data_IF_608253035049
#
_entry.id   IF_608253035049
#
_cell.length_a   1.000
_cell.length_b   1.000
_cell.length_c   1.000
_cell.angle_alpha   90.00
_cell.angle_beta   90.00
_cell.angle_gamma   90.00
#
_symmetry.space_group_name_H-M   'P 1'
#
loop_
_entity.id
_entity.type
_entity.pdbx_description
1 polymer ?
#
# COMPACT_ATOMS: atom_id res chain seq x y z
N UNK A 1 -3.07 -11.33 21.82
CA UNK A 1 -1.71 -11.77 21.37
C UNK A 1 -0.65 -10.31 21.27
N UNK A 2 0.57 -10.10 21.43
CA UNK A 2 1.04 -8.73 20.88
C UNK A 2 0.80 -8.37 19.54
N UNK A 3 0.32 -7.33 19.28
CA UNK A 3 0.11 -6.34 18.41
C UNK A 3 1.28 -6.89 17.29
N UNK A 4 2.38 -6.82 17.71
CA UNK A 4 3.81 -6.87 17.17
C UNK A 4 3.57 -8.42 16.17
N UNK A 5 2.74 -9.45 16.71
CA UNK A 5 2.55 -10.67 15.98
C UNK A 5 2.18 -10.82 14.41
N UNK A 6 1.32 -9.59 14.75
CA UNK A 6 0.24 -9.90 12.85
C UNK A 6 1.71 -8.98 12.49
N UNK A 7 2.20 -7.18 12.56
CA UNK A 7 3.27 -6.70 11.73
C UNK A 7 4.27 -7.14 11.88
N UNK A 8 5.28 -8.46 12.73
CA UNK A 8 5.68 -9.35 12.27
C UNK A 8 5.87 -10.44 11.56
N UNK A 9 4.89 -10.32 11.30
CA UNK A 9 4.20 -11.47 10.09
C UNK A 9 4.08 -10.92 8.52
N UNK A 10 3.56 -9.58 8.81
CA UNK A 10 3.35 -8.57 7.65
C UNK A 10 4.66 -8.86 7.24
N UNK A 11 5.47 -8.21 7.81
CA UNK A 11 7.04 -7.38 7.55
C UNK A 11 7.84 -8.44 6.76
N UNK A 12 8.13 -9.88 7.61
CA UNK A 12 8.81 -11.01 7.49
C UNK A 12 7.98 -11.79 5.70
N UNK A 13 6.50 -11.49 5.86
CA UNK A 13 5.84 -11.91 4.51
C UNK A 13 5.91 -10.76 3.09
N UNK A 14 6.48 -9.63 3.94
CA UNK A 14 6.30 -8.40 2.60
C UNK A 14 6.14 -8.97 0.80
N UNK A 15 7.72 -9.90 0.55
CA UNK A 15 7.59 -9.89 -0.53
C UNK A 15 6.28 -10.66 -1.48
N UNK A 16 5.90 -11.95 -0.58
CA UNK A 16 5.01 -12.92 -0.86
C UNK A 16 3.98 -11.76 -0.85
N UNK A 17 3.33 -10.93 -0.08
CA UNK A 17 1.98 -10.02 0.19
C UNK A 17 2.06 -9.09 -1.19
N UNK A 18 3.42 -8.22 -1.62
CA UNK A 18 3.38 -7.55 -2.71
C UNK A 18 3.21 -8.53 -4.00
N UNK A 19 4.34 -9.74 -4.22
CA UNK A 19 3.71 -10.83 -5.39
C UNK A 19 2.34 -10.90 -5.60
N UNK A 20 1.51 -10.97 -4.39
CA UNK A 20 -0.36 -11.50 -4.39
C UNK A 20 -0.54 -10.17 -4.69
N UNK A 21 -0.61 -9.15 -4.10
CA UNK A 21 -1.15 -7.49 -5.08
C UNK A 21 -1.05 -7.65 -6.25
N UNK A 22 0.50 -7.57 -6.54
CA UNK A 22 0.85 -7.08 -8.08
C UNK A 22 -0.18 -8.33 -9.03
N UNK A 23 0.11 -9.80 -8.77
CA UNK A 23 -0.43 -10.48 -9.53
C UNK A 23 -1.81 -10.79 -9.70
N UNK A 24 -1.85 -10.44 -8.71
CA UNK A 24 -3.83 -10.27 -8.35
C UNK A 24 -5.01 -9.70 -8.89
N UNK A 25 -4.15 -8.27 -9.06
CA UNK A 25 -4.64 -6.47 -8.62
C UNK A 25 -4.17 -5.80 -9.61
N UNK A 26 -2.87 -5.28 -9.14
CA UNK A 26 -2.64 -4.58 -9.97
C UNK A 26 -2.59 -4.71 -11.12
N UNK A 27 -2.04 -6.03 -11.99
CA UNK A 27 -1.81 -6.25 -13.23
C UNK A 27 -3.07 -6.06 -14.24
N UNK A 28 -4.41 -5.57 -13.47
CA UNK A 28 -5.97 -5.40 -14.29
C UNK A 28 -6.03 -3.91 -14.19
N UNK A 29 -5.20 -3.01 -13.31
CA UNK A 29 -5.63 -1.47 -13.33
C UNK A 29 -5.14 -0.89 -14.86
N UNK A 30 -5.50 0.18 -14.95
CA UNK A 30 -5.25 1.25 -16.13
C UNK A 30 -3.92 1.67 -15.72
N UNK A 31 -3.12 1.81 -14.58
CA UNK A 31 -1.82 2.17 -14.70
C UNK A 31 -1.04 1.03 -15.01
N UNK A 32 -1.31 0.06 -15.01
CA UNK A 32 -0.53 -1.19 -15.63
C UNK A 32 -0.69 -1.25 -16.84
N UNK A 33 -1.85 -1.13 -17.52
CA UNK A 33 -2.03 -1.14 -19.28
C UNK A 33 -1.10 -0.15 -19.85
N UNK A 34 -1.22 1.27 -19.06
CA UNK A 34 -0.15 2.27 -19.91
C UNK A 34 1.47 2.01 -19.73
N UNK A 35 1.68 1.39 -18.93
CA UNK A 35 2.81 1.25 -18.59
C UNK A 35 3.29 -0.75 -18.85
N UNK A 36 3.01 -1.19 -19.45
CA UNK A 36 2.91 -2.75 -19.71
C UNK A 36 4.52 -2.31 -20.68
N UNK A 37 4.59 -1.75 -21.58
CA UNK A 37 5.56 -2.12 -22.45
C UNK A 37 7.18 -1.13 -22.04
N UNK A 38 6.89 -0.75 -20.62
CA UNK A 38 7.96 0.16 -20.21
C UNK A 38 8.81 -0.79 -19.86
N UNK A 39 10.19 -1.13 -20.26
CA UNK A 39 11.67 -1.74 -19.90
C UNK A 39 11.74 -1.83 -18.15
N UNK A 40 11.14 -2.65 -17.72
CA UNK A 40 11.52 -2.78 -16.10
C UNK A 40 10.37 -1.82 -15.24
N UNK A 41 9.58 -1.40 -15.86
CA UNK A 41 8.42 -0.89 -14.82
C UNK A 41 8.47 -1.63 -13.62
N UNK A 42 7.64 -3.05 -14.03
CA UNK A 42 7.23 -3.66 -13.34
C UNK A 42 7.53 -4.11 -11.98
N UNK A 43 9.23 -4.40 -12.36
CA UNK A 43 10.16 -4.96 -11.10
C UNK A 43 10.34 -3.99 -10.45
N UNK A 44 10.59 -2.44 -10.73
CA UNK A 44 10.77 -0.73 -10.24
C UNK A 44 9.38 -0.98 -8.98
N UNK A 45 8.35 -1.12 -10.18
CA UNK A 45 6.70 -0.94 -9.01
C UNK A 45 6.89 -1.85 -8.10
N UNK A 46 6.93 -3.16 -8.34
CA UNK A 46 7.39 -4.06 -7.15
C UNK A 46 8.04 -3.81 -6.33
N UNK A 47 9.55 -2.84 -6.05
CA UNK A 47 10.85 -2.55 -4.95
C UNK A 47 9.31 -1.38 -4.48
N UNK A 48 9.11 -0.51 -5.28
CA UNK A 48 8.72 0.40 -4.32
C UNK A 48 7.33 0.46 -3.67
N UNK A 49 6.59 -1.36 -4.05
CA UNK A 49 5.47 -1.33 -3.16
C UNK A 49 5.92 -2.32 -1.96
N UNK A 50 6.80 -2.95 -2.00
CA UNK A 50 8.11 -3.68 -1.19
C UNK A 50 8.07 -2.55 0.04
N UNK A 51 9.19 -1.85 -0.62
CA UNK A 51 9.67 -0.65 0.96
C UNK A 51 8.31 -0.11 1.20
N UNK A 52 6.98 0.68 0.61
CA UNK A 52 6.20 1.30 1.48
C UNK A 52 5.34 0.34 1.91
N UNK A 53 5.33 -1.47 1.90
CA UNK A 53 4.49 -1.97 2.69
C UNK A 53 5.39 -1.76 3.92
N UNK A 54 6.67 -2.13 3.67
CA UNK A 54 7.33 -2.81 5.22
C UNK A 54 7.21 -0.79 5.92
N UNK A 55 8.28 -0.20 5.28
CA UNK A 55 7.43 1.15 6.03
C UNK A 55 6.44 1.30 6.72
N UNK A 56 5.44 1.28 5.78
CA UNK A 56 3.93 1.32 6.83
C UNK A 56 3.61 0.36 7.93
N UNK A 57 4.46 -1.37 8.02
CA UNK A 57 4.16 -1.88 9.16
C UNK A 57 5.45 -1.40 10.31
N UNK A 58 6.51 -0.71 9.65
CA UNK A 58 7.20 -0.15 10.80
C UNK A 58 6.77 0.73 11.75
N UNK A 59 6.18 1.60 10.79
CA UNK A 59 5.38 2.91 11.33
C UNK A 59 4.04 2.53 12.31
N UNK A 60 3.32 1.96 11.70
CA UNK A 60 1.89 1.35 12.71
C UNK A 60 2.52 0.80 13.71
N UNK A 61 3.41 -0.09 14.14
CA UNK A 61 3.94 -0.49 15.07
C UNK A 61 4.76 0.52 16.28
N UNK A 62 5.43 1.23 15.89
CA UNK A 62 5.94 2.59 16.04
C UNK A 62 4.95 3.67 16.28
N UNK A 63 3.79 3.31 16.07
CA UNK A 63 2.56 4.46 15.97
C UNK A 63 3.05 5.67 15.64
N UNK A 64 4.20 5.97 14.43
CA UNK A 64 4.11 6.73 13.62
C UNK A 64 3.45 6.90 12.32
N UNK A 65 4.06 7.77 11.56
CA UNK A 65 3.46 7.93 10.05
C UNK A 65 4.37 7.74 9.08
N UNK A 66 3.94 7.66 7.76
CA UNK A 66 4.60 7.81 6.39
C UNK A 66 4.01 8.78 5.72
N UNK A 67 3.85 10.20 5.76
CA UNK A 67 3.01 11.00 4.87
C UNK A 67 3.59 11.53 4.06
N UNK A 68 4.89 11.70 4.63
CA UNK A 68 6.22 12.12 3.80
C UNK A 68 6.51 11.75 2.07
N UNK A 69 6.59 9.77 2.54
CA UNK A 69 6.76 9.10 1.24
C UNK A 69 5.16 8.80 0.77
N UNK A 70 3.85 9.03 1.31
CA UNK A 70 2.84 8.92 1.17
C UNK A 70 2.74 10.40 -0.62
N UNK A 71 3.29 11.45 0.44
CA UNK A 71 3.20 13.05 -0.61
C UNK A 71 3.98 12.47 -1.59
N UNK A 72 5.18 12.10 -1.60
CA UNK A 72 6.36 11.91 -2.61
C UNK A 72 5.59 10.87 -3.80
N UNK A 73 4.93 9.86 -3.40
CA UNK A 73 3.99 9.01 -4.64
C UNK A 73 2.95 9.66 -4.99
N UNK A 74 2.54 10.14 -4.48
CA UNK A 74 1.23 11.22 -5.56
C UNK A 74 2.22 12.43 -6.11
N UNK A 75 2.81 12.89 -5.86
CA UNK A 75 3.43 13.59 -6.97
C UNK A 75 4.41 13.05 -7.75
N UNK A 76 5.33 11.37 -8.19
CA UNK A 76 5.63 10.98 -8.82
C UNK A 76 4.35 10.27 -9.85
N UNK A 77 3.31 10.15 -9.14
CA UNK A 77 2.17 9.49 -10.05
C UNK A 77 1.52 10.99 -10.93
N UNK A 78 1.40 11.76 -10.41
CA UNK A 78 1.26 13.16 -11.55
C UNK A 78 2.03 13.43 -12.40
N UNK A 79 3.22 13.44 -11.89
CA UNK A 79 4.49 13.36 -13.30
C UNK A 79 4.30 12.14 -13.97
N UNK A 80 4.03 11.50 -13.97
CA UNK A 80 3.68 10.08 -14.78
C UNK A 80 2.29 10.17 -15.27
N UNK A 81 1.61 11.21 -15.34
CA UNK A 81 -0.04 11.76 -15.85
C UNK A 81 -0.97 10.26 -15.59
N UNK A 82 -0.69 9.42 -14.16
CA UNK A 82 -1.52 8.38 -14.22
C UNK A 82 -3.03 8.94 -13.40
N UNK A 83 -3.79 8.89 -14.22
CA UNK A 83 -4.93 9.42 -13.12
C UNK A 83 -5.51 9.55 -11.83
N UNK A 84 -5.41 10.54 -11.17
CA UNK A 84 -5.88 10.38 -9.79
C UNK A 84 -6.90 9.34 -9.44
N UNK A 85 -8.11 9.55 -9.83
CA UNK A 85 -9.01 8.08 -9.92
C UNK A 85 -8.08 6.23 -9.57
N UNK A 86 -7.64 6.23 -10.41
CA UNK A 86 -6.60 4.86 -10.49
C UNK A 86 -5.91 5.39 -9.82
N UNK A 87 -5.07 6.01 -9.27
CA UNK A 87 -4.05 6.09 -7.83
C UNK A 87 -4.82 6.10 -6.18
N UNK A 88 -5.86 6.54 -6.43
CA UNK A 88 -7.07 6.67 -5.72
C UNK A 88 -7.54 5.07 -4.98
N UNK A 89 -8.20 4.55 -6.24
CA UNK A 89 -8.35 3.01 -5.94
C UNK A 89 -7.40 2.01 -5.93
N UNK A 90 -6.11 2.18 -6.76
CA UNK A 90 -5.06 1.15 -6.15
C UNK A 90 -4.33 1.12 -4.78
N UNK A 91 -4.57 2.40 -4.56
CA UNK A 91 -4.42 2.70 -3.03
C UNK A 91 -5.14 1.85 -1.90
N UNK A 92 -6.42 1.96 -1.70
CA UNK A 92 -7.65 1.70 -1.08
C UNK A 92 -7.60 -0.09 -1.33
N UNK A 93 -7.53 -0.51 -2.62
CA UNK A 93 -7.64 -1.76 -2.83
C UNK A 93 -6.38 -2.74 -2.53
N UNK A 94 -5.16 -1.81 -2.48
CA UNK A 94 -3.88 -2.15 -1.76
C UNK A 94 -4.15 -2.59 -0.42
N UNK A 95 -4.60 -1.51 0.47
CA UNK A 95 -4.95 -2.23 2.01
C UNK A 95 -5.48 -3.01 2.05
N UNK A 96 -6.85 -2.98 1.35
CA UNK A 96 -8.08 -4.02 1.61
C UNK A 96 -7.01 -5.24 1.07
N UNK A 97 -6.29 -5.08 0.43
CA UNK A 97 -5.32 -6.67 0.24
C UNK A 97 -4.51 -7.07 1.22
N UNK A 98 -3.94 -5.85 1.92
CA UNK A 98 -3.76 -6.71 3.55
C UNK A 98 -4.46 -7.36 4.26
N UNK A 99 -5.56 -6.70 4.07
CA UNK A 99 -6.37 -7.22 5.31
C UNK A 99 -6.65 -9.23 4.87
N UNK A 100 -7.11 -8.94 3.52
CA UNK A 100 -7.23 -10.05 3.04
C UNK A 100 -6.39 -11.51 2.92
N UNK A 101 -5.01 -10.89 2.79
CA UNK A 101 -3.62 -11.63 2.89
C UNK A 101 -3.30 -12.19 4.32
N UNK A 102 -3.89 -11.17 5.76
CA UNK A 102 -3.87 -11.84 6.70
C UNK A 102 -4.95 -12.65 7.24
N UNK A 103 -6.36 -12.64 6.49
CA UNK A 103 -7.20 -13.78 6.63
C UNK A 103 -6.73 -14.86 6.12
N UNK A 104 -6.05 -15.06 4.92
CA UNK A 104 -6.21 -15.74 4.28
C UNK A 104 -4.74 -16.33 5.46
N UNK A 105 -3.77 -15.86 5.41
CA UNK A 105 -2.78 -16.56 6.63
C UNK A 105 -3.49 -17.18 8.20
N UNK A 106 -4.55 -16.66 8.16
CA UNK A 106 -5.07 -17.07 9.69
C UNK A 106 -5.88 -18.45 9.56
N UNK A 107 -6.60 -18.74 8.40
CA UNK A 107 -6.96 -19.49 7.81
C UNK A 107 -6.34 -20.59 7.68
N UNK A 108 -5.36 -20.58 7.01
CA UNK A 108 -4.51 -21.64 6.47
C UNK A 108 -3.12 -21.68 7.26
N UNK A 109 -3.76 -21.32 9.07
CA UNK A 109 -3.34 -21.64 9.85
C UNK A 109 -1.65 -21.20 9.71
N UNK A 110 -1.01 -20.36 9.42
CA UNK A 110 0.24 -19.82 8.47
C UNK A 110 0.63 -18.76 9.52
N UNK A 111 -0.48 -17.74 10.75
CA UNK A 111 -0.22 -17.05 11.74
C UNK A 111 -1.47 -17.65 12.28
N UNK A 112 -1.14 -17.94 13.56
CA UNK A 112 -2.34 -18.14 14.83
C UNK A 112 -2.25 -16.64 15.61
N UNK A 113 -3.89 -16.15 14.69
CA UNK A 113 -4.43 -15.23 15.80
C UNK A 113 -6.34 -14.97 15.75
N UNK A 114 -6.60 -14.41 17.14
CA UNK A 114 -7.97 -14.12 17.03
C UNK A 114 -8.54 -13.48 16.08
N UNK A 115 -9.69 -13.52 15.85
CA UNK A 115 -10.66 -12.40 14.82
C UNK A 115 -11.09 -10.80 15.73
N UNK A 116 -10.40 -10.87 16.78
CA UNK A 116 -10.44 -9.60 17.94
C UNK A 116 -8.89 -9.16 17.29
N UNK A 117 -7.85 -9.77 17.50
CA UNK A 117 -6.50 -9.28 16.99
C UNK A 117 -6.73 -8.76 15.60
N UNK A 118 -6.92 -9.41 14.86
CA UNK A 118 -7.60 -9.03 12.87
C UNK A 118 -8.65 -7.48 13.02
N UNK A 119 -9.65 -7.63 13.83
CA UNK A 119 -10.78 -6.67 13.75
C UNK A 119 -8.97 -5.53 14.59
N UNK A 120 -8.58 -5.88 15.54
CA UNK A 120 -8.02 -4.40 16.13
C UNK A 120 -7.15 -3.91 14.99
N UNK A 121 -6.30 -4.43 14.30
CA UNK A 121 -5.28 -4.50 13.55
C UNK A 121 -6.36 -3.58 12.21
N UNK A 122 -7.72 -4.09 11.49
CA UNK A 122 -8.24 -3.19 10.88
C UNK A 122 -8.15 -1.84 10.88
N UNK A 123 -8.91 -1.76 12.50
CA UNK A 123 -8.82 -0.32 12.90
C UNK A 123 -7.64 0.52 12.89
N UNK A 124 -6.57 -0.03 13.13
CA UNK A 124 -5.39 0.89 13.25
C UNK A 124 -5.12 0.87 11.30
N UNK A 125 -5.17 -0.17 10.66
CA UNK A 125 -4.76 0.27 9.30
C UNK A 125 -5.63 1.20 8.92
N UNK A 126 -7.15 1.20 9.14
CA UNK A 126 -8.06 2.68 8.53
C UNK A 126 -7.65 3.83 8.93
N UNK A 127 -7.25 4.30 10.17
CA UNK A 127 -6.66 5.47 10.46
C UNK A 127 -5.26 5.40 9.60
N UNK A 128 -4.38 4.61 9.64
CA UNK A 128 -3.38 5.17 8.96
C UNK A 128 -3.47 5.04 7.18
N UNK A 129 -5.02 4.67 6.71
CA UNK A 129 -5.13 4.59 5.48
C UNK A 129 -5.85 6.24 5.26
N UNK A 130 -6.49 6.67 6.05
CA UNK A 130 -6.68 8.05 5.81
C UNK A 130 -6.23 9.44 5.85
N UNK A 131 -5.07 8.66 6.81
CA UNK A 131 -4.05 10.02 6.67
C UNK A 131 -2.78 9.80 6.18
N UNK A 132 -2.25 8.63 5.18
CA UNK A 132 -1.99 8.49 3.94
C UNK A 132 -2.16 8.80 2.96
N UNK A 133 -3.40 8.52 2.58
CA UNK A 133 -4.84 9.16 1.41
C UNK A 133 -4.66 10.50 1.33
N UNK A 134 -4.76 11.28 2.60
CA UNK A 134 -4.50 12.61 2.45
C UNK A 134 -3.27 13.39 2.04
N UNK A 135 -2.49 12.94 2.63
CA UNK A 135 -0.82 13.30 1.85
C UNK A 135 -0.79 12.89 0.61
N UNK A 136 -0.80 11.51 -0.11
CA UNK A 136 -1.04 11.35 -1.38
C UNK A 136 -1.52 12.01 -1.92
N UNK A 137 -3.00 12.56 -1.73
CA UNK A 137 -3.93 13.49 -2.48
C UNK A 137 -3.11 15.08 -2.51
N UNK A 138 -2.53 14.66 -1.54
CA UNK A 138 -2.00 16.59 -1.32
C UNK A 138 -0.72 16.34 -2.31
N UNK A 139 0.35 15.59 -2.20
CA UNK A 139 1.38 15.50 -3.55
C UNK A 139 0.58 15.64 -4.78
N UNK A 140 -0.29 14.54 -5.17
CA UNK A 140 -0.71 14.65 -6.67
C UNK A 140 -1.31 16.07 -6.83
N UNK A 141 -1.70 16.36 -6.18
CA UNK A 141 -2.87 17.94 -6.19
C UNK A 141 -1.49 19.21 -6.52
N UNK A 142 -0.81 18.97 -5.37
CA UNK A 142 0.30 19.94 -5.31
C UNK A 142 1.10 20.02 -6.71
N UNK A 143 1.76 19.03 -6.94
CA UNK A 143 2.86 18.69 -8.40
C UNK A 143 1.62 19.33 -9.55
N UNK A 144 0.47 18.48 -9.81
CA UNK A 144 -0.60 18.85 -10.42
C UNK A 144 -0.75 20.84 -11.04
N UNK A 145 -0.85 21.58 -9.37
CA UNK A 145 -1.15 22.77 -9.61
C UNK A 145 -0.02 23.57 -10.20
N UNK A 146 1.19 23.23 -9.41
CA UNK A 146 2.40 23.44 -10.06
C UNK A 146 2.81 24.08 -11.51
N UNK A 147 2.21 22.80 -12.09
CA UNK A 147 2.04 22.99 -13.91
C UNK A 147 1.65 24.39 -14.15
N UNK A 148 0.54 25.15 -13.34
CA UNK A 148 -0.03 26.13 -14.30
C UNK A 148 0.20 27.51 -13.55
N UNK A 149 1.80 27.29 -12.44
CA UNK A 149 2.22 28.48 -12.35
C UNK A 149 3.23 29.25 -13.07
#
# INVERSE_FOLDING_TARGET
MSKETIYNFLYNNATAFVDYWVDTYYVHTEEHKLRIDEKNYLTGYKRECLYLFQAQQEAMLNDSDINSLCYGIGEDRAAMSTPYKEVYLNFFKFNDTVIEFLINAQKSNQIVISDADVIDYMKIQKKHEVDNHYALFTGYMGYTTSLFD
#
